data_IF_755423304786
#
_entry.id   IF_755423304786
#
_cell.length_a   1.000
_cell.length_b   1.000
_cell.length_c   1.000
_cell.angle_alpha   90.00
_cell.angle_beta   90.00
_cell.angle_gamma   90.00
#
_symmetry.space_group_name_H-M   'P 1'
#
loop_
_entity.id
_entity.type
_entity.pdbx_description
1 polymer ?
#
# COMPACT_ATOMS: atom_id res chain seq x y z
N UNK A 1 5.12 27.32 -13.50
CA UNK A 1 4.05 26.96 -12.53
C UNK A 1 2.30 27.23 -12.39
N UNK A 2 2.47 28.47 -12.95
CA UNK A 2 1.42 29.24 -13.50
C UNK A 2 0.13 28.43 -14.76
N UNK A 3 1.02 27.21 -15.70
CA UNK A 3 0.84 26.55 -16.39
C UNK A 3 0.28 25.70 -16.40
N UNK A 4 0.45 24.97 -14.89
CA UNK A 4 -0.39 23.74 -14.18
C UNK A 4 -1.33 24.01 -13.56
N UNK A 5 -1.77 25.48 -13.47
CA UNK A 5 -2.90 25.56 -13.18
C UNK A 5 -4.10 25.89 -13.79
N UNK A 6 -5.34 25.02 -13.68
CA UNK A 6 -6.17 24.59 -14.70
C UNK A 6 -7.21 25.53 -14.54
N UNK A 7 -7.58 25.94 -12.80
CA UNK A 7 -8.79 27.14 -12.39
C UNK A 7 -8.07 27.35 -11.05
N UNK A 8 -8.76 28.66 -10.48
CA UNK A 8 -9.25 29.23 -9.64
C UNK A 8 -9.80 29.98 -9.63
N UNK A 9 -10.73 29.63 -8.43
CA UNK A 9 -12.27 29.94 -8.01
C UNK A 9 -12.39 30.53 -7.14
N UNK A 10 -12.93 31.20 -6.42
CA UNK A 10 -13.67 31.39 -5.09
C UNK A 10 -15.40 30.73 -4.93
N UNK A 11 -15.89 30.06 -4.05
CA UNK A 11 -16.44 29.69 -3.56
C UNK A 11 -17.68 30.43 -3.17
N UNK A 12 -18.94 30.25 -3.32
CA UNK A 12 -19.71 30.69 -2.54
C UNK A 12 -19.79 30.90 -1.20
N UNK A 13 -19.92 32.19 -0.79
CA UNK A 13 -19.89 32.61 0.73
C UNK A 13 -21.32 31.91 1.51
N UNK A 14 -20.91 30.88 2.23
CA UNK A 14 -22.47 29.60 2.46
C UNK A 14 -21.86 30.01 4.68
N UNK A 15 -21.35 29.68 4.96
CA UNK A 15 -20.47 29.47 6.23
C UNK A 15 -20.29 30.37 6.91
N UNK A 16 -19.28 31.24 6.10
CA UNK A 16 -18.31 32.32 7.23
C UNK A 16 -18.01 33.67 5.92
N UNK A 17 -17.34 34.76 6.73
CA UNK A 17 -17.96 35.82 5.91
C UNK A 17 -16.26 35.25 4.75
N UNK A 18 -15.67 34.49 5.06
CA UNK A 18 -14.80 34.22 3.69
C UNK A 18 -15.18 33.19 2.41
N UNK A 19 -14.69 33.52 1.64
CA UNK A 19 -15.21 32.38 0.17
C UNK A 19 -14.23 31.52 0.52
N UNK A 20 -14.41 29.97 0.49
CA UNK A 20 -13.21 29.16 -0.35
C UNK A 20 -12.88 29.49 -1.15
N UNK A 21 -11.32 29.71 -1.53
CA UNK A 21 -10.39 29.58 -2.79
C UNK A 21 -9.89 28.18 -3.00
N UNK A 22 -10.41 27.90 -4.23
CA UNK A 22 -10.59 26.29 -4.87
C UNK A 22 -9.59 26.87 -5.77
N UNK A 23 -9.09 25.79 -6.39
CA UNK A 23 -7.57 25.85 -7.00
C UNK A 23 -7.38 24.29 -7.51
N UNK A 24 -7.81 24.44 -8.92
CA UNK A 24 -7.40 22.62 -9.86
C UNK A 24 -6.01 23.26 -10.17
N UNK A 25 -4.80 21.82 -9.87
CA UNK A 25 -3.84 21.85 -10.36
C UNK A 25 -3.63 20.56 -10.82
N UNK A 26 -3.42 20.86 -12.06
CA UNK A 26 -2.56 19.26 -13.32
C UNK A 26 -1.65 19.45 -12.91
N UNK A 27 -0.75 18.10 -12.46
CA UNK A 27 0.28 17.41 -12.52
C UNK A 27 0.40 16.24 -13.32
N UNK A 28 0.96 16.33 -14.25
CA UNK A 28 0.76 15.10 -15.78
C UNK A 28 2.02 13.94 -15.24
N UNK A 29 2.93 14.58 -14.54
CA UNK A 29 4.02 13.40 -13.36
C UNK A 29 3.57 12.74 -12.65
N UNK A 30 2.37 13.18 -11.98
CA UNK A 30 1.59 12.58 -10.63
C UNK A 30 0.65 11.34 -10.88
N UNK A 31 0.07 11.41 -12.12
CA UNK A 31 -0.30 10.14 -12.62
C UNK A 31 0.15 8.96 -12.44
N UNK A 32 1.50 8.97 -12.00
CA UNK A 32 1.78 7.47 -11.75
C UNK A 32 0.57 6.64 -10.76
N UNK A 33 -0.19 5.82 -11.08
CA UNK A 33 -0.93 4.81 -10.16
C UNK A 33 0.45 4.78 -9.14
N UNK A 34 -0.66 4.74 -8.09
CA UNK A 34 -0.08 4.33 -6.82
C UNK A 34 0.75 2.94 -6.95
N UNK A 35 2.02 3.16 -6.74
CA UNK A 35 2.89 2.04 -6.71
C UNK A 35 2.84 0.96 -6.50
N UNK A 36 1.99 -0.07 -7.37
CA UNK A 36 1.41 -1.41 -6.91
C UNK A 36 2.66 -2.34 -6.74
N UNK A 37 2.52 -2.54 -4.87
CA UNK A 37 3.65 -3.46 -4.42
C UNK A 37 3.68 -4.59 -5.40
N UNK A 38 4.64 -4.54 -5.81
CA UNK A 38 5.73 -5.64 -6.69
C UNK A 38 6.78 -7.04 -6.04
N UNK A 39 6.46 -7.89 -5.78
CA UNK A 39 7.21 -9.12 -5.60
C UNK A 39 8.48 -9.05 -6.29
N UNK A 40 9.92 -9.05 -5.74
CA UNK A 40 11.14 -8.51 -6.64
C UNK A 40 11.23 -9.96 -6.91
N UNK A 41 11.73 -10.92 -8.10
CA UNK A 41 11.81 -12.51 -8.29
C UNK A 41 13.76 -12.21 -7.59
N UNK A 42 13.94 -11.74 -7.65
CA UNK A 42 15.67 -11.47 -7.21
C UNK A 42 16.00 -11.92 -5.59
N UNK A 43 14.28 -11.62 -4.87
CA UNK A 43 14.63 -12.46 -3.20
C UNK A 43 14.69 -13.96 -3.51
N UNK A 44 14.23 -14.18 -4.16
CA UNK A 44 13.92 -16.36 -4.41
C UNK A 44 15.03 -16.20 -4.73
N UNK A 45 16.54 -15.97 -4.86
CA UNK A 45 17.62 -16.43 -5.44
C UNK A 45 18.45 -16.16 -4.00
N UNK A 46 18.05 -15.64 -2.79
CA UNK A 46 18.37 -15.75 -1.67
C UNK A 46 18.00 -16.48 -0.82
N UNK A 47 19.27 -17.41 -0.06
CA UNK A 47 18.70 -17.93 0.43
C UNK A 47 18.24 -18.04 2.05
N UNK A 48 18.98 -16.79 2.37
CA UNK A 48 18.68 -16.11 3.81
C UNK A 48 17.42 -15.51 4.24
N UNK A 49 16.63 -15.40 2.37
CA UNK A 49 15.24 -14.81 2.25
C UNK A 49 14.33 -15.98 2.40
N UNK A 50 14.51 -16.82 1.80
CA UNK A 50 13.67 -18.05 1.82
C UNK A 50 14.31 -19.03 2.93
N UNK A 51 14.78 -19.06 3.21
CA UNK A 51 15.05 -19.27 4.75
C UNK A 51 14.01 -18.73 5.90
N UNK A 52 14.13 -17.47 6.05
CA UNK A 52 13.46 -16.58 6.80
C UNK A 52 11.79 -16.94 6.52
N UNK A 53 11.42 -16.89 5.40
CA UNK A 53 9.43 -17.02 4.93
C UNK A 53 9.42 -18.07 5.33
N UNK A 54 10.05 -19.35 5.16
CA UNK A 54 9.66 -20.39 5.78
C UNK A 54 9.61 -21.01 7.09
N UNK A 55 10.49 -20.27 7.52
CA UNK A 55 10.28 -20.20 9.35
C UNK A 55 9.12 -19.23 9.35
N UNK A 56 8.41 -17.83 8.39
CA UNK A 56 7.40 -17.42 8.80
C UNK A 56 6.41 -18.19 8.46
N UNK A 57 6.05 -19.17 8.02
CA UNK A 57 5.06 -19.65 7.08
C UNK A 57 4.82 -20.87 8.25
N UNK A 58 5.15 -21.62 8.60
CA UNK A 58 5.84 -22.48 9.69
C UNK A 58 5.23 -21.89 11.12
N UNK A 59 5.42 -20.85 11.35
CA UNK A 59 5.23 -19.91 12.70
C UNK A 59 3.80 -19.70 12.92
N UNK A 60 3.54 -18.88 11.18
CA UNK A 60 1.95 -19.11 10.85
C UNK A 60 0.77 -19.75 11.04
N UNK A 61 0.98 -21.05 10.69
CA UNK A 61 0.36 -22.33 10.76
C UNK A 61 0.19 -22.89 12.57
N UNK A 62 1.22 -23.05 12.99
CA UNK A 62 1.40 -23.85 14.31
C UNK A 62 0.88 -22.67 15.47
N UNK A 63 0.61 -21.85 15.00
CA UNK A 63 -0.25 -20.79 15.62
C UNK A 63 -2.05 -20.72 15.59
N UNK A 64 -1.97 -20.47 14.23
CA UNK A 64 -3.55 -20.25 13.57
C UNK A 64 -3.95 -21.74 13.31
N UNK A 65 -4.32 -22.28 14.16
CA UNK A 65 -4.60 -23.70 13.55
C UNK A 65 -6.82 -23.36 13.80
N UNK A 66 -7.26 -24.63 14.70
CA UNK A 66 -8.76 -24.35 13.87
C UNK A 66 -9.69 -23.16 14.69
N UNK A 67 -8.90 -21.47 14.85
CA UNK A 67 -10.08 -21.00 15.14
C UNK A 67 -10.86 -20.26 14.27
N UNK A 68 -10.65 -20.63 13.09
CA UNK A 68 -11.47 -20.18 11.86
C UNK A 68 -11.45 -21.16 10.77
N UNK A 69 -12.57 -20.78 9.63
CA UNK A 69 -12.37 -21.67 8.55
C UNK A 69 -11.16 -21.28 7.60
N UNK A 70 -10.98 -22.66 6.82
CA UNK A 70 -9.69 -22.70 5.97
C UNK A 70 -9.47 -21.21 4.73
N UNK A 71 -10.69 -20.90 4.48
CA UNK A 71 -10.67 -19.82 3.56
C UNK A 71 -10.09 -18.66 4.55
N UNK A 72 -10.90 -18.03 5.54
CA UNK A 72 -10.09 -17.01 6.50
C UNK A 72 -8.98 -17.39 6.74
N UNK A 73 -8.53 -18.49 6.86
CA UNK A 73 -6.79 -18.67 7.53
C UNK A 73 -6.08 -18.33 6.54
N UNK A 74 -6.39 -18.84 5.22
CA UNK A 74 -5.33 -18.11 4.07
C UNK A 74 -5.62 -16.82 3.45
N UNK A 75 -6.70 -16.33 3.45
CA UNK A 75 -6.64 -14.74 3.43
C UNK A 75 -5.79 -14.23 4.62
N UNK A 76 -5.99 -14.58 5.67
CA UNK A 76 -4.81 -13.84 6.74
C UNK A 76 -3.67 -14.30 6.25
N UNK A 77 -3.15 -15.62 5.91
CA UNK A 77 -2.03 -16.02 6.11
C UNK A 77 -1.04 -15.45 4.83
N UNK A 78 -1.64 -14.40 3.24
CA UNK A 78 -1.69 -14.21 2.39
C UNK A 78 -0.99 -12.49 2.85
N UNK A 79 -1.83 -11.93 3.74
CA UNK A 79 -1.64 -10.74 4.25
C UNK A 79 -0.41 -10.75 5.37
N UNK A 80 -0.24 -11.64 6.06
CA UNK A 80 0.81 -11.89 6.79
C UNK A 80 2.36 -11.84 6.31
N UNK A 81 2.29 -13.39 5.35
CA UNK A 81 3.30 -12.95 4.55
C UNK A 81 3.93 -11.93 3.36
N UNK A 82 2.34 -11.40 3.17
CA UNK A 82 2.64 -10.09 2.22
C UNK A 82 3.75 -9.03 3.42
N UNK A 83 3.36 -8.92 4.44
CA UNK A 83 3.83 -8.06 5.39
C UNK A 83 5.49 -8.11 5.85
N UNK A 84 5.50 -9.40 5.81
CA UNK A 84 6.82 -9.64 6.30
C UNK A 84 7.83 -9.41 4.95
N UNK A 85 7.38 -9.80 4.11
CA UNK A 85 8.37 -9.73 2.94
C UNK A 85 8.23 -8.07 2.44
N UNK A 86 7.11 -7.20 2.58
CA UNK A 86 7.51 -5.77 2.65
C UNK A 86 8.46 -5.37 3.67
N UNK A 87 8.69 -5.95 5.02
CA UNK A 87 9.13 -5.85 5.94
C UNK A 87 10.98 -5.98 6.17
N UNK A 88 10.90 -7.23 5.53
CA UNK A 88 12.33 -8.10 5.33
C UNK A 88 12.95 -6.78 4.15
N UNK A 89 12.19 -6.35 2.82
CA UNK A 89 12.98 -5.86 1.35
C UNK A 89 12.48 -4.21 1.50
N UNK A 90 12.56 -3.46 2.56
CA UNK A 90 12.17 -2.06 3.36
C UNK A 90 13.65 -1.36 3.85
N UNK A 91 14.56 -2.14 3.15
CA UNK A 91 15.90 -1.51 3.55
C UNK A 91 16.40 -1.11 2.59
#
# INVERSE_FOLDING_TARGET
LQHKIQSCEYDVIAISDHAPCCMIYKEDRLSKDPTRWHFQNKWLLEEDFIKYLGTQIDIFFEINTTQTSAGIRWEAFKAYIRGHIISYTST
#
